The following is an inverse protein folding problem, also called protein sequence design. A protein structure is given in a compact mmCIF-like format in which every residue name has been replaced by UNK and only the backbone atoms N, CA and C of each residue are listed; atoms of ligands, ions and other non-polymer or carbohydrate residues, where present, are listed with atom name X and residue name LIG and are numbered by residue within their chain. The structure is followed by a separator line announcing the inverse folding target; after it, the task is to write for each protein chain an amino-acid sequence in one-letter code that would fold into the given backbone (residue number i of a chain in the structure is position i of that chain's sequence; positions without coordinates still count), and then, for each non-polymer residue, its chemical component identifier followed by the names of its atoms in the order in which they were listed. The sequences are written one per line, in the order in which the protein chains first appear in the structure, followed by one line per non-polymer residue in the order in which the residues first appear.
data_IF_735841479243
#
_entry.id   IF_735841479243
#
_cell.length_a   1.000
_cell.length_b   1.000
_cell.length_c   1.000
_cell.angle_alpha   90.00
_cell.angle_beta   90.00
_cell.angle_gamma   90.00
#
_symmetry.space_group_name_H-M   'P 1'
#
loop_
_entity.id
_entity.type
_entity.pdbx_description
1 polymer ?
#
# COMPACT_ATOMS: atom_id res chain seq x y z
N UNK A 1 0.02 -2.34 -6.24
CA UNK A 1 -1.34 -0.99 -5.54
C UNK A 1 -2.67 -1.16 -5.20
N UNK A 2 -3.14 -2.37 -6.17
CA UNK A 2 -4.40 -3.64 -5.64
C UNK A 2 -4.23 -3.74 -3.80
N UNK A 3 -3.13 -3.91 -3.46
CA UNK A 3 -3.18 -4.09 -2.39
C UNK A 3 -3.44 -3.01 -1.22
N UNK A 4 -2.92 -1.91 -1.29
CA UNK A 4 -3.22 -0.84 -0.19
C UNK A 4 -4.40 -0.52 -0.52
N UNK A 5 -5.44 -0.72 -1.30
CA UNK A 5 -6.86 -0.26 -2.05
C UNK A 5 -7.49 -1.30 -1.11
N UNK A 6 -7.15 -2.52 -0.71
CA UNK A 6 -8.13 -3.19 0.22
C UNK A 6 -7.62 -3.14 1.89
N UNK A 7 -6.70 -2.81 2.11
CA UNK A 7 -6.33 -2.61 3.71
C UNK A 7 -7.25 -2.29 4.07
N UNK A 8 -7.74 -0.81 3.54
CA UNK A 8 -9.00 0.17 4.09
C UNK A 8 -10.12 -0.20 4.36
N UNK A 9 -10.71 -1.41 3.29
CA UNK A 9 -11.89 -2.10 3.82
C UNK A 9 -11.60 -2.95 5.13
N UNK A 10 -10.42 -3.13 5.32
CA UNK A 10 -10.50 -4.08 6.49
C UNK A 10 -10.07 -3.86 8.14
N UNK A 11 -10.12 -2.29 8.32
CA UNK A 11 -9.66 -1.73 9.32
C UNK A 11 -10.77 -1.10 10.27
N UNK A 12 -11.66 -2.25 10.65
CA UNK A 12 -12.23 -1.35 11.25
C UNK A 12 -12.13 -1.81 12.73
N UNK A 13 -10.53 -2.51 12.88
CA UNK A 13 -9.88 -3.06 13.73
C UNK A 13 -8.89 -2.10 14.61
N UNK A 14 -9.68 -1.14 15.42
CA UNK A 14 -8.51 -0.07 16.17
C UNK A 14 -7.34 -0.52 16.60
N UNK A 15 -6.61 -1.46 15.80
CA UNK A 15 -5.02 -1.64 16.53
C UNK A 15 -3.55 -1.93 15.33
N UNK A 16 -3.84 -1.30 14.12
CA UNK A 16 -2.76 -0.95 13.42
C UNK A 16 -3.00 0.52 12.96
N UNK A 17 -1.88 1.72 13.28
CA UNK A 17 -1.61 2.41 13.04
C UNK A 17 -2.02 2.90 11.46
N UNK A 18 -2.88 3.56 10.83
CA UNK A 18 -2.95 4.19 9.38
C UNK A 18 -1.59 4.14 9.20
N UNK A 19 -0.63 4.92 9.70
CA UNK A 19 0.88 4.85 8.87
C UNK A 19 1.38 3.60 8.09
N UNK A 20 0.79 2.76 8.80
CA UNK A 20 1.37 1.34 8.15
C UNK A 20 0.55 0.37 7.04
N UNK A 21 -0.73 0.66 6.77
CA UNK A 21 -1.77 0.53 5.80
C UNK A 21 -1.90 1.48 4.57
N UNK A 22 -1.68 2.76 5.06
CA UNK A 22 -1.30 3.72 3.80
C UNK A 22 -0.32 3.76 2.72
N UNK A 23 -0.63 3.59 1.54
CA UNK A 23 0.48 3.91 0.39
C UNK A 23 0.89 5.10 0.49
N UNK A 24 2.58 5.28 0.47
CA UNK A 24 3.06 6.19 1.20
C UNK A 24 4.10 6.97 -0.43
N UNK A 25 3.36 6.79 -1.38
CA UNK A 25 4.45 6.84 -2.36
C UNK A 25 5.88 6.28 -2.58
N UNK A 26 6.24 6.79 -2.97
CA UNK A 26 7.79 6.48 -3.90
C UNK A 26 8.90 7.98 -3.66
N UNK A 27 10.13 7.54 -3.23
CA UNK A 27 11.02 8.47 -2.85
C UNK A 27 11.30 9.40 -4.00
N UNK A 28 11.10 10.53 -4.12
CA UNK A 28 11.22 11.44 -5.33
C UNK A 28 12.94 12.21 -5.29
N UNK A 29 13.76 11.69 -4.60
CA UNK A 29 15.26 11.93 -4.49
C UNK A 29 15.93 10.85 -5.37
N UNK A 30 15.08 9.60 -5.40
CA UNK A 30 15.73 8.53 -6.03
C UNK A 30 15.87 8.29 -7.98
N UNK A 31 17.05 8.54 -8.02
CA UNK A 31 16.79 8.93 -9.94
C UNK A 31 16.31 7.09 -10.02
N UNK A 32 15.93 6.09 -9.45
CA UNK A 32 15.18 5.25 -10.17
C UNK A 32 13.42 4.67 -9.44
N UNK A 33 13.63 5.32 -8.61
CA UNK A 33 11.78 5.68 -7.62
C UNK A 33 11.04 6.80 -8.20
N UNK A 34 11.94 7.96 -8.72
CA UNK A 34 11.31 8.87 -9.19
C UNK A 34 10.52 8.59 -10.72
N UNK A 35 10.59 8.01 -11.37
CA UNK A 35 9.63 7.47 -12.44
C UNK A 35 8.76 6.39 -11.93
N UNK A 36 8.93 5.53 -10.72
CA UNK A 36 7.05 4.99 -10.40
C UNK A 36 6.68 6.24 -9.25
N UNK A 37 7.02 7.24 -8.96
CA UNK A 37 6.45 8.18 -8.48
C UNK A 37 5.41 8.80 -9.77
N UNK A 38 6.10 9.44 -10.65
CA UNK A 38 5.55 10.10 -11.48
C UNK A 38 4.21 9.02 -11.96
N UNK A 39 4.48 8.02 -12.30
CA UNK A 39 3.76 6.94 -12.67
C UNK A 39 2.42 6.43 -11.91
N UNK A 40 2.54 6.67 -10.55
CA UNK A 40 1.71 6.44 -9.76
C UNK A 40 1.01 7.85 -9.29
N UNK A 41 1.21 8.90 -9.87
CA UNK A 41 0.83 10.44 -9.87
C UNK A 41 -0.29 10.56 -10.97
N UNK A 42 0.14 9.80 -12.03
CA UNK A 42 -0.54 9.63 -13.49
C UNK A 42 -1.52 9.13 -13.26
N UNK A 43 -1.61 7.69 -12.35
CA UNK A 43 -2.72 6.89 -12.12
C UNK A 43 -3.82 7.42 -11.59
N UNK A 44 -3.35 8.07 -10.50
CA UNK A 44 -4.17 8.31 -9.07
C UNK A 44 -4.81 9.76 -9.71
N UNK A 45 -3.88 10.61 -10.15
CA UNK A 45 -4.32 12.21 -10.29
C UNK A 45 -5.16 12.40 -11.85
N UNK A 46 -4.23 11.72 -13.26
CA UNK A 46 -4.82 12.56 -14.01
C UNK A 46 -6.01 11.09 -14.88
N UNK A 47 -5.40 9.73 -14.84
CA UNK A 47 -6.59 8.69 -14.76
C UNK A 47 -7.57 8.85 -13.38
N UNK A 48 -7.87 9.18 -12.64
CA UNK A 48 -8.57 9.19 -11.52
C UNK A 48 -8.68 8.09 -10.72
N UNK A 49 -7.93 6.82 -10.73
CA UNK A 49 -8.00 5.79 -10.53
C UNK A 49 -7.69 5.68 -8.87
N UNK A 50 -7.68 4.98 -7.69
CA UNK A 50 -7.54 4.91 -6.38
C UNK A 50 -7.97 5.72 -5.64
N UNK A 51 -8.71 6.47 -5.65
CA UNK A 51 -9.60 7.60 -5.27
C UNK A 51 -9.14 7.94 -3.88
N UNK A 52 -9.86 6.31 -3.16
CA UNK A 52 -9.59 5.68 -2.08
C UNK A 52 -7.87 5.95 -1.00
N UNK A 53 -7.43 6.45 -2.13
CA UNK A 53 -5.73 6.44 -1.86
C UNK A 53 -6.11 7.96 -1.15
N UNK A 54 -6.79 9.11 -2.16
CA UNK A 54 -6.33 10.34 -1.89
C UNK A 54 -7.28 10.99 -0.53
N UNK A 55 -8.47 10.08 -1.15
CA UNK A 55 -9.62 11.19 0.82
C UNK A 55 -9.00 10.72 1.65
N UNK A 56 -8.23 9.73 2.21
CA UNK A 56 -7.81 9.61 3.16
C UNK A 56 -6.46 9.60 3.78
N UNK A 57 -5.73 10.49 2.66
CA UNK A 57 -4.47 10.63 2.60
C UNK A 57 -4.36 12.01 3.52
N UNK A 58 -3.78 12.05 4.58
CA UNK A 58 -3.18 12.89 5.48
C UNK A 58 -2.21 13.49 4.85
N UNK A 59 -1.45 13.25 3.68
CA UNK A 59 -0.36 13.70 3.20
C UNK A 59 -0.74 13.94 1.59
N UNK A 60 -0.87 14.98 1.55
CA UNK A 60 -0.86 15.73 0.12
C UNK A 60 0.01 15.49 -0.97
N UNK A 61 0.92 14.28 -1.07
CA UNK A 61 2.10 13.88 -2.00
C UNK A 61 2.58 12.50 -1.46
N UNK A 62 2.58 11.90 -3.17
CA UNK A 62 3.09 10.86 -2.90
C UNK A 62 4.57 10.63 -2.72
N UNK A 63 5.33 11.38 -2.42
CA UNK A 63 6.51 11.52 -1.85
C UNK A 63 6.73 11.16 -0.53
N UNK A 64 7.70 9.56 -0.43
CA UNK A 64 8.00 8.68 0.83
C UNK A 64 8.65 9.62 1.56
N UNK A 65 9.96 10.25 0.94
CA UNK A 65 11.37 10.86 1.24
C UNK A 65 11.77 9.65 1.62
N UNK A 66 12.08 8.95 1.25
CA UNK A 66 12.76 7.31 1.30
C UNK A 66 13.01 6.31 0.21
N UNK A 67 13.26 5.72 0.29
CA UNK A 67 12.83 4.58 -1.04
C UNK A 67 11.78 3.30 -0.44
N UNK A 68 10.99 3.08 -1.03
CA UNK A 68 10.19 2.35 -0.67
C UNK A 68 9.75 0.85 -1.60
N UNK A 69 10.11 0.97 -3.16
CA UNK A 69 9.97 -0.21 -3.80
C UNK A 69 10.61 -1.89 -3.65
N UNK A 70 11.59 -1.66 -2.84
CA UNK A 70 11.92 -3.06 -1.83
C UNK A 70 11.12 -3.12 -1.08
N UNK A 71 10.28 -2.68 0.19
CA UNK A 71 9.55 -2.77 0.95
C UNK A 71 8.29 -3.17 0.19
N UNK A 72 7.80 -2.17 -0.86
CA UNK A 72 6.50 -2.70 -1.57
C UNK A 72 6.81 -4.18 -2.12
N UNK A 73 7.86 -4.70 -2.83
CA UNK A 73 7.94 -5.62 -3.12
C UNK A 73 8.07 -7.21 -2.39
N UNK A 74 8.78 -6.95 -1.29
CA UNK A 74 8.23 -8.00 0.16
C UNK A 74 7.08 -7.61 0.56
N UNK A 75 5.97 -6.79 0.74
CA UNK A 75 4.75 -6.90 0.71
C UNK A 75 3.78 -7.75 -0.57
N UNK A 76 4.35 -7.79 -1.07
CA UNK A 76 3.76 -8.59 -2.40
C UNK A 76 3.88 -9.78 -2.59
N UNK A 77 5.36 -10.12 -2.37
CA UNK A 77 5.86 -11.14 -1.93
C UNK A 77 4.81 -12.02 -0.90
N UNK A 78 4.93 -11.48 0.13
CA UNK A 78 4.29 -12.15 1.56
C UNK A 78 2.61 -11.95 0.84
N UNK A 79 1.95 -11.07 0.56
CA UNK A 79 0.84 -10.91 -0.23
C UNK A 79 0.06 -12.39 -0.97
N UNK A 80 1.38 -12.87 -1.46
CA UNK A 80 1.63 -13.65 -2.66
C UNK A 80 1.18 -15.36 -2.21
N UNK A 81 2.05 -14.87 -0.79
CA UNK A 81 2.20 -16.58 -0.37
C UNK A 81 1.44 -16.56 0.90
N UNK A 82 0.50 -15.24 1.23
CA UNK A 82 -0.43 -15.14 1.78
C UNK A 82 -2.30 -16.19 0.87
N UNK A 83 -1.81 -15.61 -0.63
CA UNK A 83 -2.86 -16.03 -1.25
C UNK A 83 -2.99 -17.37 -1.71
N UNK A 84 -1.68 -18.46 -1.28
CA UNK A 84 -1.74 -19.84 -1.07
C UNK A 84 -2.27 -20.60 -0.62
N UNK A 85 -2.63 -19.96 0.52
CA UNK A 85 -3.00 -20.74 1.91
C UNK A 85 -4.54 -20.64 1.56
N UNK A 86 -5.35 -21.61 2.73
CA UNK A 86 -6.62 -22.04 2.26
C UNK A 86 -7.60 -20.82 2.99
N UNK A 87 -6.50 -20.43 4.17
CA UNK A 87 -7.70 -19.56 4.92
C UNK A 87 -7.71 -18.05 3.90
N UNK A 88 -6.77 -18.13 3.09
CA UNK A 88 -7.07 -16.85 2.06
C UNK A 88 -8.55 -16.60 1.68
N UNK A 89 -9.41 -15.25 2.30
CA UNK A 89 -10.30 -14.92 1.41
C UNK A 89 -9.78 -13.70 0.80
N UNK A 90 -10.05 -13.07 -0.69
CA UNK A 90 -9.86 -12.02 -0.99
C UNK A 90 -11.08 -10.19 -0.36
N UNK A 91 -10.52 -9.56 0.22
CA UNK A 91 -10.34 -8.70 0.61
C UNK A 91 -11.24 -8.81 2.06
N UNK A 92 -10.80 -10.14 2.66
CA UNK A 92 -11.07 -10.38 4.10
C UNK A 92 -9.86 -10.86 4.85
N UNK A 93 -9.11 -10.19 5.07
CA UNK A 93 -7.68 -10.58 5.90
C UNK A 93 -7.82 -10.31 7.44
N UNK A 94 -7.74 -11.15 7.87
CA UNK A 94 -7.53 -10.98 9.87
C UNK A 94 -6.17 -9.91 10.27
N UNK A 95 -5.86 -9.35 11.38
CA UNK A 95 -5.12 -8.54 11.42
C UNK A 95 -3.90 -9.30 11.61
N UNK A 96 -3.80 -10.67 12.16
CA UNK A 96 -2.11 -11.70 11.90
C UNK A 96 -2.32 -11.60 10.25
N UNK A 97 -2.90 -11.29 9.00
CA UNK A 97 -2.46 -11.83 7.92
C UNK A 97 -2.11 -10.19 7.51
N UNK A 98 -2.68 -9.34 8.01
CA UNK A 98 -2.23 -8.15 7.72
C UNK A 98 -0.60 -7.78 8.03
N UNK A 99 -0.85 -7.97 9.14
CA UNK A 99 0.90 -7.78 10.17
C UNK A 99 2.28 -8.81 9.37
N UNK A 100 1.48 -9.59 8.76
CA UNK A 100 1.98 -11.01 7.68
C UNK A 100 2.87 -9.95 6.88
N UNK A 101 1.95 -9.30 6.72
CA UNK A 101 1.86 -8.76 4.89
C UNK A 101 3.23 -7.71 5.16
N UNK A 102 2.89 -7.03 5.87
CA UNK A 102 3.35 -5.50 6.49
C UNK A 102 4.90 -6.14 6.99
N UNK A 103 4.88 -7.09 8.08
CA UNK A 103 6.02 -7.64 8.41
C UNK A 103 6.34 -6.73 9.54
N UNK A 104 5.26 -6.35 10.29
CA UNK A 104 5.01 -5.70 11.94
C UNK A 104 5.01 -6.40 12.59
#
# INVERSE_FOLDING_TARGET
MDFFIYTKYFTLSNSIDNYYIQFKGFDFNSSTEFKLALYAQFFIEKLNRFQEIVEDSDFNTFNSHKPMRGTYIKFLENYNDLKSTNNYQFGNLSYEMISKVLSL
#
